data_IF_041487529707
#
_entry.id   IF_041487529707
#
_cell.length_a   1.000
_cell.length_b   1.000
_cell.length_c   1.000
_cell.angle_alpha   90.00
_cell.angle_beta   90.00
_cell.angle_gamma   90.00
#
_symmetry.space_group_name_H-M   'P 1'
#
loop_
_entity.id
_entity.type
_entity.pdbx_description
1 polymer ?
#
# COMPACT_ATOMS: atom_id res chain seq x y z
N UNK A 1 24.11 -2.79 -2.90
CA UNK A 1 23.33 -1.49 -2.90
C UNK A 1 22.90 -1.80 -3.93
N UNK A 2 21.36 -1.35 -4.69
CA UNK A 2 21.11 -1.68 -5.44
C UNK A 2 19.90 -0.51 -6.20
N UNK A 3 19.53 -0.04 -7.66
CA UNK A 3 18.78 1.09 -7.97
C UNK A 3 18.52 0.63 -9.51
N UNK A 4 17.41 1.48 -9.55
CA UNK A 4 16.80 0.93 -10.73
C UNK A 4 16.03 2.42 -10.95
N UNK A 5 15.75 2.44 -12.79
CA UNK A 5 15.02 3.48 -13.44
C UNK A 5 13.68 2.42 -14.11
N UNK A 6 12.54 2.47 -14.08
CA UNK A 6 11.13 2.65 -14.92
C UNK A 6 10.40 3.22 -15.55
N UNK A 7 10.11 3.05 -16.60
CA UNK A 7 9.53 3.90 -17.26
C UNK A 7 8.11 2.95 -17.54
N UNK A 8 6.94 3.53 -17.10
CA UNK A 8 5.66 2.62 -17.01
C UNK A 8 3.98 3.04 -18.54
N UNK A 9 3.71 2.33 -19.10
CA UNK A 9 2.49 3.26 -19.77
C UNK A 9 1.39 1.94 -18.73
N UNK A 10 0.81 3.54 -17.98
CA UNK A 10 -0.66 3.01 -17.43
C UNK A 10 -2.11 3.12 -18.40
N UNK A 11 -2.87 1.87 -18.94
CA UNK A 11 -3.80 2.48 -20.00
C UNK A 11 -4.54 2.47 -18.63
N UNK A 12 -4.83 1.89 -17.80
CA UNK A 12 -5.94 2.04 -16.69
C UNK A 12 -4.98 1.30 -15.51
N UNK A 13 -4.57 2.63 -14.83
CA UNK A 13 -3.66 2.87 -13.48
C UNK A 13 -4.48 1.91 -12.45
N UNK A 14 -4.24 0.83 -12.05
CA UNK A 14 -4.86 0.09 -11.01
C UNK A 14 -5.30 1.29 -9.43
N UNK A 15 -6.19 1.59 -9.41
CA UNK A 15 -6.95 2.20 -8.23
C UNK A 15 -7.26 3.54 -8.65
N UNK A 16 -6.45 4.49 -9.69
CA UNK A 16 -7.53 5.74 -10.30
C UNK A 16 -7.76 5.37 -11.63
N UNK A 17 -7.74 4.27 -12.55
CA UNK A 17 -8.64 4.15 -13.58
C UNK A 17 -8.18 4.84 -14.45
N UNK A 18 -6.88 5.44 -13.99
CA UNK A 18 -6.22 6.73 -15.06
C UNK A 18 -5.02 6.55 -16.28
N UNK A 19 -5.34 6.71 -17.14
CA UNK A 19 -3.99 6.64 -18.43
C UNK A 19 -3.28 7.40 -18.18
N UNK A 20 -2.18 7.18 -17.70
CA UNK A 20 -0.86 8.26 -18.17
C UNK A 20 0.56 7.12 -17.99
N UNK A 21 1.90 8.28 -18.15
CA UNK A 21 2.89 7.45 -18.02
C UNK A 21 3.57 7.83 -16.75
N UNK A 22 4.17 6.97 -15.83
CA UNK A 22 4.98 6.89 -14.97
C UNK A 22 6.37 6.52 -15.47
N UNK A 23 7.06 7.73 -14.27
CA UNK A 23 8.40 7.30 -13.83
C UNK A 23 8.53 6.50 -12.53
N UNK A 24 8.96 5.78 -12.35
CA UNK A 24 9.97 5.04 -10.99
C UNK A 24 11.37 4.80 -11.08
N UNK A 25 11.76 5.78 -9.93
CA UNK A 25 13.16 5.86 -9.54
C UNK A 25 13.08 4.58 -8.46
N UNK A 26 14.02 3.89 -8.10
CA UNK A 26 13.96 2.92 -7.08
C UNK A 26 15.01 2.64 -6.46
N UNK A 27 15.77 2.56 -5.37
CA UNK A 27 16.72 1.81 -4.69
C UNK A 27 16.82 1.01 -2.87
N UNK A 28 17.69 0.39 -2.87
CA UNK A 28 18.38 -0.12 -1.87
C UNK A 28 18.74 -1.19 -1.32
N UNK A 29 18.89 -1.04 0.06
CA UNK A 29 20.29 -1.89 0.55
C UNK A 29 19.24 -3.33 1.17
N UNK A 30 20.10 -4.67 0.50
CA UNK A 30 20.23 -5.68 1.15
C UNK A 30 21.41 -7.18 1.28
N UNK A 31 20.69 -7.93 2.12
CA UNK A 31 21.75 -9.17 2.03
C UNK A 31 20.96 -10.43 1.75
N UNK A 32 22.02 -11.12 1.36
CA UNK A 32 21.04 -12.17 0.29
C UNK A 32 22.55 -13.18 0.31
N UNK A 33 22.30 -14.25 1.05
CA UNK A 33 23.11 -15.41 1.37
C UNK A 33 22.93 -16.53 0.26
N UNK A 34 21.93 -16.39 -0.36
CA UNK A 34 21.48 -17.43 -1.23
C UNK A 34 19.85 -18.59 -0.47
N UNK A 35 20.37 -18.27 0.78
CA UNK A 35 19.27 -19.09 1.49
C UNK A 35 18.37 -17.88 2.23
N UNK A 36 18.87 -17.20 2.72
CA UNK A 36 18.04 -15.81 3.61
C UNK A 36 18.38 -14.73 2.66
N UNK A 37 17.48 -13.88 2.91
CA UNK A 37 17.49 -12.80 1.59
C UNK A 37 17.07 -11.48 2.77
N UNK A 38 17.41 -10.70 3.10
CA UNK A 38 16.75 -8.96 3.86
C UNK A 38 16.92 -7.97 2.95
N UNK A 39 16.29 -7.34 2.44
CA UNK A 39 16.35 -6.05 2.11
C UNK A 39 15.27 -4.94 2.57
N UNK A 40 15.42 -3.85 2.44
CA UNK A 40 15.08 -2.60 2.63
C UNK A 40 14.93 -1.73 1.34
N UNK A 41 13.91 -0.90 0.95
CA UNK A 41 14.15 -0.16 -0.54
C UNK A 41 12.98 1.00 0.08
N UNK A 42 13.29 1.80 -1.07
CA UNK A 42 12.32 2.76 -1.11
C UNK A 42 12.19 3.01 -3.07
N UNK A 43 10.83 3.44 -3.49
CA UNK A 43 10.25 3.71 -4.73
C UNK A 43 9.77 4.69 -4.68
N UNK A 44 10.19 5.94 -5.61
CA UNK A 44 9.77 7.02 -6.05
C UNK A 44 9.00 7.21 -7.04
N UNK A 45 7.39 7.52 -7.42
CA UNK A 45 6.78 7.72 -8.55
C UNK A 45 6.31 8.92 -8.78
N UNK A 46 6.37 8.94 -9.93
CA UNK A 46 5.77 10.65 -10.55
C UNK A 46 5.45 10.37 -11.82
N UNK A 47 4.28 10.87 -12.26
CA UNK A 47 3.16 11.04 -13.15
C UNK A 47 1.61 10.94 -12.88
N UNK A 48 0.93 11.23 -13.64
CA UNK A 48 -0.55 11.39 -13.23
C UNK A 48 -1.55 12.04 -12.54
N UNK A 49 -0.51 12.79 -12.18
CA UNK A 49 -1.11 13.16 -10.28
C UNK A 49 -1.00 12.59 -9.19
N UNK A 50 -0.53 11.27 -9.33
CA UNK A 50 -0.31 10.46 -8.34
C UNK A 50 1.25 10.73 -8.07
N UNK A 51 2.08 11.30 -7.51
CA UNK A 51 3.19 11.35 -7.43
C UNK A 51 3.69 11.13 -6.01
N UNK A 52 4.50 9.90 -5.74
CA UNK A 52 4.48 9.50 -4.12
C UNK A 52 6.06 9.11 -4.23
N UNK A 53 5.89 9.03 -2.58
CA UNK A 53 7.05 7.83 -2.61
C UNK A 53 6.79 6.90 -1.38
N UNK A 54 7.37 5.53 -1.45
CA UNK A 54 6.82 4.31 -0.66
C UNK A 54 8.03 3.98 -0.05
N UNK A 55 8.05 3.27 0.81
CA UNK A 55 9.68 2.46 1.57
C UNK A 55 8.63 1.19 1.37
N UNK A 56 9.82 -0.02 1.28
CA UNK A 56 9.40 -1.38 1.33
C UNK A 56 10.74 -2.18 1.48
N UNK A 57 10.18 -3.08 2.70
CA UNK A 57 10.74 -4.49 3.29
C UNK A 57 10.43 -6.18 2.43
N UNK A 58 11.45 -6.57 2.13
CA UNK A 58 11.27 -8.18 1.81
C UNK A 58 12.40 -8.68 2.56
N UNK A 59 12.13 -10.00 2.78
CA UNK A 59 12.88 -11.15 3.47
C UNK A 59 12.19 -12.58 2.12
N UNK A 60 13.09 -13.10 1.87
CA UNK A 60 13.40 -14.44 1.96
C UNK A 60 14.26 -15.19 2.60
N UNK A 61 13.36 -16.84 2.59
CA UNK A 61 14.13 -18.00 2.76
C UNK A 61 14.09 -19.31 2.35
N UNK A 62 15.07 -19.74 1.05
CA UNK A 62 14.61 -20.53 -0.20
C UNK A 62 13.45 -19.96 -0.61
N UNK A 63 12.96 -20.66 -1.01
CA UNK A 63 11.65 -20.59 -1.77
C UNK A 63 11.13 -19.83 -1.68
N UNK A 64 10.80 -18.76 -0.13
CA UNK A 64 9.52 -18.21 0.65
C UNK A 64 10.16 -17.15 0.35
N UNK A 65 9.29 -16.09 0.00
CA UNK A 65 9.35 -14.69 0.62
C UNK A 65 8.28 -13.80 0.90
N UNK A 66 8.66 -12.89 1.48
CA UNK A 66 7.55 -11.89 2.15
C UNK A 66 8.15 -10.25 1.84
N UNK A 67 6.99 -9.44 1.00
CA UNK A 67 7.39 -8.50 1.31
C UNK A 67 5.97 -7.34 1.69
N UNK A 68 6.52 -6.28 1.89
CA UNK A 68 5.49 -5.62 2.53
C UNK A 68 5.84 -4.03 2.46
N UNK A 69 5.41 -2.81 1.70
CA UNK A 69 5.23 -1.80 1.54
C UNK A 69 4.23 -0.90 2.01
N UNK A 70 4.80 0.68 2.52
CA UNK A 70 4.09 1.57 2.81
C UNK A 70 4.37 2.82 2.68
N UNK A 71 3.87 3.59 2.18
CA UNK A 71 4.48 5.26 2.39
C UNK A 71 4.03 5.68 3.44
N UNK A 72 3.32 5.32 4.62
CA UNK A 72 3.24 5.91 5.82
C UNK A 72 4.40 4.92 6.55
N UNK A 73 3.96 4.67 8.15
CA UNK A 73 4.44 3.75 9.40
C UNK A 73 4.92 2.58 8.46
N UNK A 74 5.90 1.95 8.79
CA UNK A 74 7.01 2.03 9.12
C UNK A 74 8.20 3.35 8.99
N UNK A 75 7.91 3.44 7.51
CA UNK A 75 9.00 3.65 6.42
C UNK A 75 8.98 5.22 6.44
N UNK A 76 8.10 6.12 7.13
CA UNK A 76 7.38 7.31 7.53
C UNK A 76 8.57 7.92 8.45
N UNK A 77 9.07 7.11 9.62
CA UNK A 77 9.87 7.28 10.86
C UNK A 77 10.95 8.19 10.54
N UNK A 78 10.84 9.72 11.17
CA UNK A 78 12.28 10.55 10.83
C UNK A 78 13.29 10.23 11.91
N UNK A 79 13.14 9.26 12.68
CA UNK A 79 13.72 8.99 13.94
C UNK A 79 14.72 7.32 13.48
N UNK A 80 15.34 7.14 13.56
CA UNK A 80 16.02 5.39 14.15
C UNK A 80 15.79 4.84 12.85
N UNK A 81 14.80 5.39 11.63
CA UNK A 81 14.80 4.36 10.62
C UNK A 81 15.43 5.40 9.20
N UNK A 82 15.48 4.94 8.22
CA UNK A 82 15.54 5.22 6.80
C UNK A 82 14.47 6.09 6.58
N UNK A 83 13.98 7.10 6.25
CA UNK A 83 12.73 8.13 5.74
C UNK A 83 12.55 8.02 4.36
N UNK A 84 12.44 6.30 4.18
CA UNK A 84 11.88 5.69 2.83
C UNK A 84 10.37 6.11 2.11
N UNK A 85 9.47 6.23 2.91
CA UNK A 85 8.04 7.04 2.66
C UNK A 85 8.20 8.34 2.71
N UNK A 86 6.80 8.58 2.26
CA UNK A 86 6.48 10.05 1.97
C UNK A 86 5.84 10.77 3.75
N UNK A 87 5.00 9.42 3.92
CA UNK A 87 4.07 9.79 5.15
C UNK A 87 2.88 10.37 5.45
N UNK A 88 2.04 10.16 3.67
CA UNK A 88 1.08 11.15 3.81
C UNK A 88 -0.20 10.08 3.75
N UNK A 89 -0.01 8.27 3.76
CA UNK A 89 -1.18 7.86 3.74
C UNK A 89 -2.39 7.90 2.65
N UNK A 90 -1.33 8.17 0.83
CA UNK A 90 -2.21 8.61 0.02
C UNK A 90 -1.88 7.28 -0.70
N UNK A 91 -2.29 7.11 -2.63
CA UNK A 91 -2.25 6.52 -3.30
C UNK A 91 -2.15 5.46 -2.75
N UNK A 92 -0.99 4.74 -3.28
CA UNK A 92 -0.26 3.32 -2.87
C UNK A 92 0.32 3.65 -1.37
N UNK A 93 -1.41 3.13 -0.33
CA UNK A 93 -0.69 3.44 1.30
C UNK A 93 -0.11 2.26 1.61
N UNK A 94 -0.59 1.18 1.03
CA UNK A 94 -0.11 -0.47 1.53
C UNK A 94 -0.19 -1.81 0.24
N UNK A 95 1.03 -2.15 0.22
CA UNK A 95 0.89 -3.34 0.18
C UNK A 95 1.59 -4.63 0.17
N UNK A 96 1.37 -5.80 0.58
CA UNK A 96 2.06 -7.25 0.75
C UNK A 96 1.92 -8.53 -0.30
N UNK A 97 3.18 -8.95 0.25
CA UNK A 97 3.04 -10.18 -0.80
C UNK A 97 3.65 -11.82 0.12
N UNK A 98 3.13 -12.41 0.26
CA UNK A 98 3.39 -14.08 0.46
C UNK A 98 3.97 -14.66 -0.65
N UNK A 99 5.05 -15.51 -0.95
CA UNK A 99 5.19 -15.87 -2.00
C UNK A 99 5.53 -17.15 -1.58
N UNK A 100 6.05 -18.36 -2.65
CA UNK A 100 6.51 -19.91 -2.50
C UNK A 100 6.91 -19.83 -4.38
N UNK A 101 8.09 -20.24 -4.43
CA UNK A 101 8.57 -20.32 -5.67
C UNK A 101 7.61 -19.24 -6.57
N UNK A 102 7.24 -19.61 -7.57
CA UNK A 102 6.16 -18.96 -8.62
C UNK A 102 4.87 -18.58 -7.97
N UNK A 103 4.23 -19.24 -7.25
CA UNK A 103 3.13 -18.84 -6.37
C UNK A 103 3.02 -17.80 -5.42
N UNK A 104 1.72 -17.31 -4.81
CA UNK A 104 1.75 -16.09 -3.83
C UNK A 104 0.43 -15.24 -3.84
N UNK A 105 0.47 -14.97 -2.79
CA UNK A 105 -0.97 -14.26 -2.17
C UNK A 105 -0.67 -12.77 -1.87
N UNK A 106 -1.85 -12.29 -1.91
CA UNK A 106 -1.06 -10.30 -1.90
C UNK A 106 -2.24 -9.81 -1.96
N UNK A 107 -1.98 -8.49 -1.48
CA UNK A 107 -2.90 -6.98 -1.40
C UNK A 107 -2.27 -6.00 -1.98
N UNK A 108 -3.26 -4.97 -3.06
CA UNK A 108 -2.82 -3.93 -3.06
C UNK A 108 -4.13 -2.98 -2.40
N UNK A 109 -3.49 -1.95 -1.82
CA UNK A 109 -4.57 -1.00 -1.37
C UNK A 109 -3.91 0.25 -2.08
N UNK A 110 -5.53 1.01 -2.16
CA UNK A 110 -5.08 2.66 -3.04
C UNK A 110 -6.07 3.56 -2.21
N UNK A 111 -5.94 4.97 -2.12
CA UNK A 111 -6.77 5.87 -1.78
C UNK A 111 -6.32 7.03 -2.18
N UNK A 112 -7.24 7.78 -1.71
CA UNK A 112 -6.69 9.23 -2.18
C UNK A 112 -5.93 9.90 -1.22
N UNK A 113 -6.16 11.10 -1.85
CA UNK A 113 -4.81 11.84 -1.13
C UNK A 113 -5.38 12.41 0.02
N UNK A 114 -4.61 12.97 1.49
CA UNK A 114 -4.23 13.34 2.19
C UNK A 114 -3.16 14.55 2.40
N UNK A 115 -3.34 15.58 2.56
CA UNK A 115 -1.70 16.07 4.15
C UNK A 115 -1.89 16.81 5.05
N UNK A 116 -3.24 16.83 5.13
CA UNK A 116 -3.68 17.61 6.42
C UNK A 116 -4.27 16.65 7.59
N UNK A 117 -3.41 16.76 8.62
CA UNK A 117 -3.98 15.56 9.47
C UNK A 117 -4.57 16.34 11.27
N UNK A 118 -4.72 17.53 11.14
CA UNK A 118 -5.30 18.23 12.04
C UNK A 118 -6.90 17.53 12.38
N UNK A 119 -7.07 17.38 13.46
CA UNK A 119 -8.03 16.98 13.98
C UNK A 119 -7.96 15.40 14.47
N UNK A 120 -7.11 14.72 13.71
CA UNK A 120 -7.05 13.45 13.93
C UNK A 120 -6.91 12.63 15.23
N UNK A 121 -6.26 13.04 15.87
CA UNK A 121 -6.09 12.61 17.51
C UNK A 121 -8.03 12.89 18.20
N UNK A 122 -8.14 14.09 17.60
CA UNK A 122 -9.67 13.71 18.30
C UNK A 122 -10.64 13.09 18.33
N UNK A 123 -9.87 12.96 16.67
CA UNK A 123 -11.80 11.47 16.06
C UNK A 123 -11.00 10.40 16.86
N UNK A 124 -10.14 9.81 17.17
CA UNK A 124 -9.84 8.50 17.71
C UNK A 124 -11.03 8.05 18.75
N UNK A 125 -11.63 6.73 18.69
CA UNK A 125 -12.23 6.26 19.60
C UNK A 125 -14.06 7.04 19.29
N UNK A 126 -14.22 8.01 18.27
CA UNK A 126 -15.17 8.74 18.20
C UNK A 126 -16.04 7.76 17.52
N UNK A 127 -15.78 6.75 16.49
CA UNK A 127 -16.72 5.21 16.26
C UNK A 127 -18.04 5.84 15.28
N UNK A 128 -17.90 5.68 13.87
CA UNK A 128 -18.90 5.91 13.21
C UNK A 128 -19.10 4.70 12.11
N UNK A 129 -20.46 5.08 11.72
CA UNK A 129 -20.62 4.18 11.08
C UNK A 129 -20.81 4.43 9.09
N UNK A 130 -19.96 3.84 8.06
CA UNK A 130 -20.67 4.65 6.44
C UNK A 130 -21.34 4.49 6.03
N UNK A 131 -21.56 4.52 4.71
CA UNK A 131 -23.10 4.73 3.54
C UNK A 131 -23.22 3.06 3.47
N UNK A 132 -21.77 2.59 3.65
CA UNK A 132 -22.24 0.81 3.19
C UNK A 132 -22.68 0.03 4.52
N UNK A 133 -22.63 0.40 5.32
CA UNK A 133 -22.70 0.15 6.80
C UNK A 133 -21.54 -0.49 7.79
N UNK A 134 -20.32 -0.48 6.74
CA UNK A 134 -19.28 -0.39 7.66
C UNK A 134 -18.61 0.27 8.88
N UNK A 135 -18.46 -0.27 9.83
CA UNK A 135 -18.33 0.90 11.15
C UNK A 135 -16.12 0.87 10.96
N UNK A 136 -16.19 2.59 11.36
CA UNK A 136 -15.39 3.31 11.65
C UNK A 136 -14.88 3.35 13.04
N UNK A 137 -13.58 3.10 13.40
CA UNK A 137 -13.37 2.74 15.21
C UNK A 137 -12.99 3.87 15.15
N UNK A 138 -12.30 5.11 14.52
CA UNK A 138 -11.43 6.18 13.90
C UNK A 138 -12.03 7.87 13.65
N UNK A 139 -13.46 7.46 13.10
CA UNK A 139 -13.90 8.45 12.37
C UNK A 139 -13.45 8.41 10.94
N UNK A 140 -13.42 9.74 10.23
CA UNK A 140 -12.70 9.76 8.67
C UNK A 140 -11.68 10.64 8.82
N UNK A 141 -10.90 10.19 7.54
CA UNK A 141 -10.18 11.13 7.68
C UNK A 141 -10.22 12.34 6.38
N UNK A 142 -9.48 13.40 6.77
CA UNK A 142 -10.05 14.37 6.18
C UNK A 142 -9.37 14.42 4.57
N UNK A 143 -9.87 13.85 3.81
CA UNK A 143 -9.07 13.91 2.46
C UNK A 143 -9.48 15.28 1.08
N UNK A 144 -8.54 15.13 0.59
CA UNK A 144 -8.13 16.62 -0.09
C UNK A 144 -8.50 15.74 -1.76
N UNK A 145 -9.57 16.98 -2.90
CA UNK A 145 -9.40 16.21 -4.40
C UNK A 145 -10.74 15.01 -4.38
N UNK A 146 -10.20 14.51 -5.90
CA UNK A 146 -10.77 13.08 -5.82
C UNK A 146 -10.61 12.32 -4.87
N UNK A 147 -11.40 11.56 -4.65
CA UNK A 147 -11.40 10.29 -3.65
C UNK A 147 -11.32 9.17 -4.38
N UNK A 148 -10.30 8.37 -4.33
CA UNK A 148 -9.89 7.17 -4.92
C UNK A 148 -9.91 5.99 -4.44
N UNK A 149 -9.78 4.25 -4.34
CA UNK A 149 -10.27 3.03 -3.96
C UNK A 149 -9.97 2.35 -4.74
N UNK A 150 -9.18 1.82 -3.95
CA UNK A 150 -8.63 -0.08 -4.39
C UNK A 150 -8.39 -0.90 -3.16
N UNK A 151 -8.92 -1.97 -2.99
CA UNK A 151 -8.52 -2.84 -1.69
C UNK A 151 -8.39 -4.22 -2.47
N UNK A 152 -7.49 -4.87 -3.61
CA UNK A 152 -7.26 -5.66 -4.27
C UNK A 152 -6.90 -6.59 -3.85
N UNK A 153 -7.44 -7.83 -3.72
CA UNK A 153 -6.83 -9.03 -2.86
C UNK A 153 -6.58 -9.95 -3.88
N UNK A 154 -5.46 -10.92 -3.92
CA UNK A 154 -5.07 -11.91 -5.35
C UNK A 154 -4.10 -12.97 -4.92
N UNK A 155 -4.34 -13.70 -5.79
CA UNK A 155 -3.29 -14.50 -6.16
C UNK A 155 -2.41 -14.87 -7.26
N UNK A 156 -1.50 -14.93 -7.05
CA UNK A 156 -0.86 -14.59 -8.32
C UNK A 156 0.37 -16.58 -9.04
N UNK A 157 0.65 -16.30 -10.17
CA UNK A 157 1.60 -17.28 -10.78
C UNK A 157 2.31 -16.54 -11.37
N UNK A 158 3.52 -16.00 -11.31
CA UNK A 158 4.81 -15.88 -12.24
C UNK A 158 4.06 -14.21 -11.97
N UNK A 159 4.39 -13.40 -13.12
CA UNK A 159 4.07 -12.09 -13.63
C UNK A 159 2.31 -11.73 -13.19
N UNK A 160 1.51 -13.08 -13.31
CA UNK A 160 -0.17 -12.77 -13.29
C UNK A 160 -0.84 -12.70 -12.53
N UNK A 161 -1.41 -11.88 -11.77
CA UNK A 161 -1.95 -11.71 -11.01
C UNK A 161 -3.73 -11.56 -10.68
N UNK A 162 -4.31 -12.48 -10.02
CA UNK A 162 -5.87 -12.92 -10.26
C UNK A 162 -6.45 -12.57 -9.05
N UNK A 163 -7.70 -12.17 -8.90
CA UNK A 163 -8.36 -11.73 -7.55
C UNK A 163 -9.30 -10.97 -7.54
N UNK A 164 -9.96 -9.87 -6.63
CA UNK A 164 -11.20 -9.42 -6.24
C UNK A 164 -10.50 -7.86 -6.01
N UNK A 165 -11.41 -7.16 -6.38
CA UNK A 165 -11.08 -5.45 -5.44
C UNK A 165 -12.21 -5.02 -5.07
N UNK A 166 -12.27 -4.50 -3.69
CA UNK A 166 -13.14 -4.29 -3.02
C UNK A 166 -12.86 -3.08 -1.86
N UNK A 167 -13.39 -2.05 -1.95
CA UNK A 167 -13.35 -0.95 -0.42
C UNK A 167 -13.76 -1.71 0.61
N UNK A 168 -14.39 -3.37 0.53
CA UNK A 168 -14.50 -3.91 2.05
C UNK A 168 -12.95 -4.66 2.45
N UNK A 169 -12.16 -4.80 1.57
CA UNK A 169 -10.85 -5.49 1.73
C UNK A 169 -9.61 -4.64 2.43
N UNK A 170 -9.87 -3.33 1.62
CA UNK A 170 -9.36 -2.23 1.92
C UNK A 170 -9.53 -1.64 3.72
N UNK A 171 -10.86 -1.29 3.77
CA UNK A 171 -11.50 -1.06 5.08
C UNK A 171 -11.12 -1.83 5.90
N UNK A 172 -10.94 -3.52 5.82
CA UNK A 172 -10.77 -4.08 6.72
C UNK A 172 -9.08 -4.46 7.49
N UNK A 173 -8.55 -4.12 6.01
CA UNK A 173 -7.55 -4.07 6.09
C UNK A 173 -6.29 -3.11 6.68
N UNK A 174 -7.12 -1.65 6.20
CA UNK A 174 -6.46 -0.20 6.49
C UNK A 174 -7.07 0.13 8.02
N UNK A 175 -8.27 0.72 8.16
CA UNK A 175 -9.12 1.23 8.58
C UNK A 175 -9.50 0.35 9.92
N UNK A 176 -9.98 -0.92 9.74
CA UNK A 176 -10.17 -1.84 11.27
C UNK A 176 -8.45 -2.63 12.08
N UNK A 177 -7.69 -2.52 10.64
CA UNK A 177 -6.57 -3.75 11.17
C UNK A 177 -5.53 -2.58 10.95
N UNK A 178 -4.63 -1.89 10.54
CA UNK A 178 -3.74 -0.66 10.55
C UNK A 178 -4.04 0.49 11.24
N UNK A 179 -4.85 0.85 11.15
CA UNK A 179 -5.55 1.90 11.60
C UNK A 179 -6.59 2.09 13.28
N UNK A 180 -6.14 0.99 13.84
CA UNK A 180 -6.97 0.95 14.87
C UNK A 180 -6.32 -0.53 15.82
N UNK A 181 -5.23 -0.11 15.55
CA UNK A 181 -3.73 -1.13 16.40
C UNK A 181 -3.73 -0.21 17.23
N UNK A 182 -3.72 -0.59 18.79
CA UNK A 182 -3.20 -0.08 19.95
C UNK A 182 -2.85 -1.48 20.70
N UNK A 183 -1.31 -1.34 21.01
CA UNK A 183 -0.60 -2.67 21.60
C UNK A 183 0.50 -1.87 22.61
N UNK A 184 0.94 -2.43 23.15
CA UNK A 184 1.95 -2.56 24.22
C UNK A 184 3.42 -1.72 23.18
N UNK A 185 3.67 -2.34 21.99
CA UNK A 185 4.63 -2.04 21.10
C UNK A 185 4.34 -0.75 20.43
N UNK A 186 2.44 -0.42 20.05
CA UNK A 186 2.79 0.16 18.53
C UNK A 186 1.38 0.80 19.06
N UNK A 187 1.22 2.13 18.59
CA UNK A 187 0.11 2.34 18.57
C UNK A 187 -0.17 3.56 17.32
N UNK A 188 -0.91 2.68 16.20
CA UNK A 188 -1.32 3.21 14.76
C UNK A 188 -2.97 3.79 14.86
N UNK A 189 -3.63 4.03 15.79
CA UNK A 189 -4.55 4.91 15.50
C UNK A 189 -4.94 5.72 15.13
N UNK A 190 -5.61 5.64 13.89
CA UNK A 190 -5.90 7.25 12.94
C UNK A 190 -7.15 7.25 12.77
N UNK A 191 -7.42 8.16 11.88
CA UNK A 191 -8.89 8.14 11.30
C UNK A 191 -8.73 6.77 9.91
N UNK A 192 -10.14 6.47 9.37
CA UNK A 192 -10.33 5.97 8.41
C UNK A 192 -10.64 6.76 7.10
N UNK A 193 -9.94 6.16 5.81
CA UNK A 193 -10.59 6.73 4.69
C UNK A 193 -11.90 5.80 4.42
N UNK A 194 -13.16 7.00 4.07
CA UNK A 194 -14.34 6.33 3.55
C UNK A 194 -14.95 5.01 2.61
N UNK A 195 -15.18 4.29 2.50
CA UNK A 195 -15.59 3.33 1.21
C UNK A 195 -16.72 4.30 0.42
N UNK A 196 -16.34 4.02 -0.61
CA UNK A 196 -16.90 4.68 -1.91
C UNK A 196 -17.72 3.68 -2.80
N UNK A 197 -17.91 2.60 -1.99
CA UNK A 197 -18.82 1.70 -2.85
C UNK A 197 -18.60 0.15 -1.75
N UNK A 198 -19.84 -0.70 -1.60
CA UNK A 198 -19.72 -2.33 -1.21
C UNK A 198 -19.40 -2.92 -1.69
N UNK A 199 -19.54 -2.91 -3.45
CA UNK A 199 -19.58 -3.62 -4.57
C UNK A 199 -18.28 -4.54 -4.16
N UNK A 200 -17.76 -5.59 -5.28
CA UNK A 200 -16.80 -6.55 -5.85
C UNK A 200 -16.34 -6.75 -7.13
N UNK A 201 -15.44 -6.46 -7.44
CA UNK A 201 -14.98 -6.20 -9.32
C UNK A 201 -13.92 -7.64 -9.12
N UNK A 202 -13.97 -8.22 -10.19
CA UNK A 202 -12.84 -9.30 -10.31
C UNK A 202 -11.51 -7.88 -10.83
N UNK A 203 -10.60 -7.87 -9.89
CA UNK A 203 -8.88 -8.03 -10.43
C UNK A 203 -8.42 -8.53 -11.14
N UNK A 204 -7.64 -8.11 -12.04
CA UNK A 204 -6.38 -8.92 -13.24
C UNK A 204 -5.45 -7.82 -13.32
N UNK A 205 -4.06 -8.46 -12.97
CA UNK A 205 -2.56 -7.52 -13.53
C UNK A 205 -1.64 -8.57 -14.50
N UNK A 206 -1.24 -8.07 -15.55
CA UNK A 206 0.24 -8.99 -15.43
C UNK A 206 1.18 -7.24 -15.88
N UNK A 207 2.26 -7.60 -15.00
CA UNK A 207 2.98 -6.66 -14.90
C UNK A 207 4.26 -7.14 -14.40
N UNK A 208 5.43 -6.43 -15.43
CA UNK A 208 7.11 -7.27 -15.06
C UNK A 208 7.63 -7.29 -13.77
N UNK A 209 8.01 -8.13 -12.97
CA UNK A 209 8.60 -8.05 -11.67
C UNK A 209 9.36 -7.92 -11.15
N UNK A 210 9.17 -6.48 -10.41
CA UNK A 210 10.15 -5.72 -10.29
C UNK A 210 10.52 -5.83 -8.36
N UNK A 211 11.79 -5.70 -8.60
CA UNK A 211 12.52 -6.07 -7.40
C UNK A 211 12.10 -5.03 -5.79
N UNK A 212 11.57 -3.55 -6.57
CA UNK A 212 11.73 -2.79 -5.35
C UNK A 212 10.39 -2.30 -5.54
N UNK A 213 9.36 -2.80 -6.12
CA UNK A 213 7.69 -2.57 -5.84
C UNK A 213 7.20 -3.44 -5.91
N UNK A 214 5.94 -3.77 -5.31
CA UNK A 214 5.00 -4.82 -5.39
C UNK A 214 3.55 -3.53 -6.55
N UNK A 215 4.06 -2.61 -6.78
CA UNK A 215 3.26 -1.74 -8.03
C UNK A 215 3.98 -1.75 -9.45
#
# INVERSE_FOLDING_TARGET
>A
MSAGFSIANQSEAAGSGASFWEKRYSGGIGYDNGRLGLSVYSTTFRGGGFDQRIGGLMIRHGDFSFRYENDGMPFSLKKGFPYLGDGNDSYRTASAHLGYKQFGIGFNLFTGYRSDYSGDDEKVGQGVYGDNGEFYPNNFVKEEGPQYRMGAVYMNVGAMRMGQDSDWFRHAIQDRWAHDMNNFLIDTRQPGFKMLSGGYTNYMQYQTINPFSLW
#
